data_IF_686657195318
#
_entry.id   IF_686657195318
#
_cell.length_a   1.000
_cell.length_b   1.000
_cell.length_c   1.000
_cell.angle_alpha   90.00
_cell.angle_beta   90.00
_cell.angle_gamma   90.00
#
_symmetry.space_group_name_H-M   'P 1'
#
loop_
_entity.id
_entity.type
_entity.pdbx_description
1 polymer ?
#
# COMPACT_ATOMS: atom_id res chain seq x y z
N UNK A 1 1.42 23.20 12.91
CA UNK A 1 0.66 23.78 11.79
C UNK A 1 0.10 25.54 11.81
N UNK A 2 0.51 25.60 13.18
CA UNK A 2 0.52 27.44 12.94
C UNK A 2 1.57 28.15 11.98
N UNK A 3 2.56 27.48 12.64
CA UNK A 3 4.16 27.65 12.12
C UNK A 3 3.91 27.59 10.69
N UNK A 4 3.55 26.47 9.72
CA UNK A 4 3.42 25.82 8.41
C UNK A 4 2.44 27.13 7.60
N UNK A 5 2.16 27.69 8.06
CA UNK A 5 0.53 28.51 7.60
C UNK A 5 1.10 29.93 7.41
N UNK A 6 2.73 30.25 8.35
CA UNK A 6 2.67 31.89 8.20
C UNK A 6 1.70 32.85 8.59
N UNK A 7 1.08 32.14 9.45
CA UNK A 7 -0.17 33.21 10.24
C UNK A 7 -1.08 33.11 9.36
N UNK A 8 -1.52 32.74 7.98
CA UNK A 8 -2.23 32.79 7.17
C UNK A 8 -3.54 31.46 7.64
N UNK A 9 -4.65 31.43 7.04
CA UNK A 9 -5.92 30.46 7.02
C UNK A 9 -5.51 29.54 5.48
N UNK A 10 -5.84 28.61 5.57
CA UNK A 10 -5.51 27.48 4.23
C UNK A 10 -6.89 27.85 4.02
N UNK A 11 -7.39 27.54 2.61
CA UNK A 11 -8.31 27.99 2.00
C UNK A 11 -9.55 26.49 2.13
N UNK A 12 -8.68 25.20 2.39
CA UNK A 12 -8.93 24.12 2.22
C UNK A 12 -7.69 23.34 2.91
N UNK A 13 -7.82 21.60 3.47
CA UNK A 13 -7.64 21.19 4.17
C UNK A 13 -7.82 19.30 3.66
N UNK A 14 -6.60 18.85 2.91
CA UNK A 14 -6.33 17.39 2.69
C UNK A 14 -5.93 16.82 3.58
N UNK A 15 -6.39 15.98 4.18
CA UNK A 15 -6.12 14.83 5.00
C UNK A 15 -6.02 13.53 4.62
N UNK A 16 -4.84 12.59 4.12
CA UNK A 16 -4.54 11.06 4.62
C UNK A 16 -4.27 10.50 6.10
N UNK A 17 -5.15 9.70 5.79
CA UNK A 17 -5.35 8.67 7.64
C UNK A 17 -4.84 7.51 7.43
N UNK A 18 -4.38 6.69 7.98
CA UNK A 18 -4.93 5.26 8.38
C UNK A 18 -6.30 4.76 8.53
N UNK A 19 -6.83 4.00 8.19
CA UNK A 19 -8.16 3.30 8.46
C UNK A 19 -8.05 2.22 9.60
N UNK A 20 -9.08 1.66 9.43
CA UNK A 20 -10.92 2.34 9.23
C UNK A 20 -11.09 3.57 9.58
N UNK A 21 -11.98 4.80 8.61
CA UNK A 21 -12.60 5.23 8.49
C UNK A 21 -13.49 5.61 8.01
N UNK A 22 -14.83 6.35 8.45
CA UNK A 22 -15.60 6.87 7.84
C UNK A 22 -15.37 8.62 6.85
N UNK A 23 -15.43 8.19 5.44
CA UNK A 23 -15.32 9.15 4.79
C UNK A 23 -16.43 10.15 4.74
N UNK A 24 -17.41 9.59 4.81
CA UNK A 24 -18.51 10.47 5.02
C UNK A 24 -18.93 11.44 6.40
N UNK A 25 -18.81 10.35 7.11
CA UNK A 25 -18.72 11.07 8.41
C UNK A 25 -17.59 11.76 9.07
N UNK A 26 -16.34 11.51 8.55
CA UNK A 26 -15.23 12.04 8.77
C UNK A 26 -14.43 11.88 9.83
N UNK A 27 -14.77 10.67 10.53
CA UNK A 27 -14.60 10.00 11.78
C UNK A 27 -13.48 8.63 11.54
N UNK A 28 -12.36 8.61 12.29
CA UNK A 28 -11.37 7.75 12.35
C UNK A 28 -11.69 6.56 13.52
N UNK A 29 -12.13 5.64 12.94
CA UNK A 29 -12.41 4.44 14.03
C UNK A 29 -11.20 3.52 14.22
N UNK A 30 -10.47 3.93 15.16
CA UNK A 30 -9.20 2.87 16.29
C UNK A 30 -8.63 2.38 15.51
N UNK A 31 -7.78 2.82 14.51
CA UNK A 31 -6.97 2.44 13.48
C UNK A 31 -5.47 1.86 14.27
N UNK A 32 -5.10 0.94 13.61
CA UNK A 32 -4.58 -0.18 14.27
C UNK A 32 -3.14 0.45 14.60
N UNK A 33 -2.50 1.08 14.06
CA UNK A 33 -1.19 2.25 14.28
C UNK A 33 -1.69 3.73 14.95
N UNK A 34 -2.44 4.21 15.66
CA UNK A 34 -2.66 5.32 16.44
C UNK A 34 -3.41 5.12 17.37
N UNK A 35 -2.67 3.93 18.69
CA UNK A 35 -3.10 3.67 19.65
C UNK A 35 -3.76 4.49 20.94
N UNK A 36 -4.90 4.61 21.27
CA UNK A 36 -5.43 5.59 22.00
C UNK A 36 -6.30 6.28 21.40
N UNK A 37 -6.75 6.00 20.19
CA UNK A 37 -7.96 6.43 19.45
C UNK A 37 -8.79 5.46 19.58
N UNK A 38 -10.01 5.92 19.88
CA UNK A 38 -11.61 5.76 19.69
C UNK A 38 -12.21 6.03 18.19
N UNK A 39 -13.24 6.57 18.55
CA UNK A 39 -14.17 7.42 17.61
C UNK A 39 -13.81 8.14 17.60
N UNK A 40 -13.03 9.30 16.73
CA UNK A 40 -12.13 10.32 16.57
C UNK A 40 -13.20 10.73 15.51
N UNK A 41 -13.55 12.44 15.43
CA UNK A 41 -14.10 13.13 14.59
C UNK A 41 -13.13 14.20 13.93
N UNK A 42 -12.71 13.71 13.35
CA UNK A 42 -11.47 14.14 13.17
C UNK A 42 -11.54 15.95 11.73
N UNK A 43 -12.41 15.24 11.15
CA UNK A 43 -12.73 16.58 10.13
C UNK A 43 -13.59 17.79 11.11
N UNK A 44 -13.92 17.17 11.73
CA UNK A 44 -14.98 18.54 12.80
C UNK A 44 -13.75 19.09 13.16
N UNK A 45 -12.90 18.28 14.12
CA UNK A 45 -11.81 18.67 14.99
C UNK A 45 -10.78 20.04 14.74
N UNK A 46 -10.85 19.47 13.24
CA UNK A 46 -9.68 19.86 12.49
C UNK A 46 -10.57 21.09 11.71
N UNK A 47 -11.66 21.07 11.64
CA UNK A 47 -12.38 22.44 10.65
C UNK A 47 -12.65 23.50 11.82
N UNK A 48 -13.08 23.37 12.77
CA UNK A 48 -13.04 24.17 13.92
C UNK A 48 -11.86 24.48 14.42
N UNK A 49 -10.72 24.03 14.65
CA UNK A 49 -9.57 24.76 14.39
C UNK A 49 -8.65 25.26 13.63
N UNK A 50 -9.62 24.90 12.61
CA UNK A 50 -8.38 26.10 11.10
C UNK A 50 -9.01 26.71 10.53
N UNK A 51 -10.75 26.84 10.64
CA UNK A 51 -12.02 27.28 9.77
C UNK A 51 -12.12 26.97 8.37
N UNK A 52 -11.68 26.13 8.19
CA UNK A 52 -11.46 26.27 6.37
C UNK A 52 -12.13 24.42 6.64
N UNK A 53 -12.57 24.30 5.12
CA UNK A 53 -13.17 22.78 4.64
C UNK A 53 -11.89 21.52 4.88
N UNK A 54 -12.54 20.47 5.56
CA UNK A 54 -11.48 19.50 5.66
C UNK A 54 -11.96 18.10 4.40
N UNK A 55 -11.40 17.76 4.07
CA UNK A 55 -11.76 16.19 3.22
C UNK A 55 -10.71 15.24 3.89
N UNK A 56 -11.02 14.11 4.25
CA UNK A 56 -10.57 13.09 5.02
C UNK A 56 -10.37 12.09 3.63
N UNK A 57 -9.53 10.82 4.19
CA UNK A 57 -9.17 10.19 3.12
C UNK A 57 -8.16 9.25 4.00
N UNK A 58 -8.61 7.74 3.47
CA UNK A 58 -7.71 6.67 3.32
C UNK A 58 -6.10 6.79 2.83
N UNK A 59 -4.87 6.47 3.39
CA UNK A 59 -3.82 6.83 2.99
C UNK A 59 -3.49 5.83 1.92
N UNK A 60 -3.85 4.96 1.55
CA UNK A 60 -3.61 3.67 0.31
C UNK A 60 -4.64 4.54 -1.10
N UNK A 61 -5.90 4.83 -0.36
CA UNK A 61 -6.88 5.95 -1.39
C UNK A 61 -6.30 7.19 -2.03
N UNK A 62 -5.59 7.47 -1.00
CA UNK A 62 -4.62 9.27 -1.13
C UNK A 62 -4.01 8.58 -1.98
N UNK A 63 -2.91 7.93 -1.86
CA UNK A 63 -2.16 6.72 -2.71
C UNK A 63 -1.95 7.38 -4.13
N UNK A 64 -3.67 6.28 -4.30
CA UNK A 64 -3.97 5.99 -5.39
C UNK A 64 -4.64 7.09 -6.08
N UNK A 65 -4.96 8.18 -5.68
CA UNK A 65 -5.52 9.23 -6.28
C UNK A 65 -4.61 10.20 -6.93
N UNK A 66 -2.93 10.42 -5.86
CA UNK A 66 -2.01 10.96 -5.92
C UNK A 66 -1.28 10.02 -7.60
N UNK A 67 -1.01 9.04 -7.49
CA UNK A 67 -0.45 8.09 -8.58
C UNK A 67 -1.56 8.74 -9.87
N UNK A 68 -2.84 8.58 -9.53
CA UNK A 68 -3.56 8.78 -10.79
C UNK A 68 -3.39 10.25 -11.21
N UNK A 69 -3.59 11.11 -10.24
CA UNK A 69 -3.62 12.21 -11.00
C UNK A 69 -2.13 12.93 -11.87
N UNK A 70 -0.95 12.38 -10.94
CA UNK A 70 0.27 13.58 -10.65
C UNK A 70 1.40 12.31 -11.47
N UNK A 71 0.84 10.90 -10.89
CA UNK A 71 2.10 9.67 -11.59
C UNK A 71 2.13 8.77 -12.14
N UNK A 72 2.23 7.68 -11.61
CA UNK A 72 2.49 6.15 -12.97
C UNK A 72 1.17 6.12 -13.73
N UNK A 73 -0.14 6.57 -12.59
CA UNK A 73 -2.00 6.13 -13.35
C UNK A 73 -2.02 7.43 -14.21
N UNK A 74 -1.38 8.89 -14.74
CA UNK A 74 -1.86 9.53 -15.17
C UNK A 74 -2.68 9.41 -16.98
N UNK A 75 -3.43 9.84 -17.04
CA UNK A 75 -3.86 9.29 -18.31
C UNK A 75 -5.09 8.05 -18.12
N UNK A 76 -4.97 7.43 -17.30
CA UNK A 76 -6.21 6.21 -17.07
C UNK A 76 -7.05 6.25 -16.32
N UNK A 77 -8.11 5.71 -16.96
CA UNK A 77 -9.52 5.92 -16.58
C UNK A 77 -10.19 4.59 -15.29
N UNK A 78 -9.20 3.20 -15.55
CA UNK A 78 -9.11 2.74 -14.78
C UNK A 78 -7.56 1.84 -13.93
N UNK A 79 -7.23 2.13 -12.71
CA UNK A 79 -6.38 1.59 -12.02
C UNK A 79 -6.43 1.29 -11.13
N UNK A 80 -5.54 0.40 -10.42
CA UNK A 80 -5.60 -0.14 -8.83
C UNK A 80 -3.85 0.04 -8.18
N UNK A 81 -3.93 0.75 -7.45
CA UNK A 81 -2.46 0.99 -6.95
C UNK A 81 -2.55 -0.13 -5.58
N UNK A 82 -1.56 -0.01 -5.68
CA UNK A 82 -1.09 -1.36 -4.73
C UNK A 82 0.06 -0.60 -3.60
N UNK A 83 0.07 -0.25 -2.20
CA UNK A 83 1.44 0.41 -1.66
C UNK A 83 1.89 -1.31 -0.92
N UNK A 84 3.21 -1.60 -1.00
CA UNK A 84 3.36 -2.67 -0.24
C UNK A 84 4.61 -1.91 0.87
N UNK A 85 4.43 -1.68 2.48
CA UNK A 85 5.24 -1.11 3.42
C UNK A 85 5.21 -1.91 4.91
N UNK A 86 4.91 -1.25 5.45
CA UNK A 86 4.48 -1.84 7.05
C UNK A 86 3.56 -2.67 7.17
N UNK A 87 2.80 -2.28 5.96
CA UNK A 87 1.59 -2.97 6.02
C UNK A 87 1.07 -3.84 4.38
N UNK A 88 -0.16 -4.03 3.46
CA UNK A 88 0.03 -3.98 2.28
C UNK A 88 -1.62 -3.19 2.01
N UNK A 89 -1.76 -2.53 1.75
CA UNK A 89 -2.78 -1.37 1.04
C UNK A 89 -3.27 -1.37 -0.52
N UNK A 90 -4.48 -1.16 -1.15
CA UNK A 90 -5.18 -0.05 -2.22
C UNK A 90 -5.72 0.43 -2.24
N UNK A 91 -6.03 1.11 -3.26
CA UNK A 91 -6.64 1.59 -3.64
C UNK A 91 -7.60 1.54 -5.54
N UNK A 92 -8.51 2.40 -5.68
CA UNK A 92 -9.56 1.87 -7.17
C UNK A 92 -9.64 2.65 -7.59
N UNK A 93 -9.22 3.29 -8.40
CA UNK A 93 -9.81 4.02 -9.69
C UNK A 93 -10.80 3.91 -10.53
N UNK A 94 -12.12 3.83 -10.70
CA UNK A 94 -12.81 2.94 -12.14
C UNK A 94 -13.56 4.37 -13.18
N UNK A 95 -13.52 4.35 -13.84
CA UNK A 95 -14.44 5.31 -14.86
C UNK A 95 -13.42 6.80 -14.16
N UNK A 96 -12.18 6.91 -13.64
CA UNK A 96 -11.52 8.37 -13.38
C UNK A 96 -12.12 8.38 -12.33
N UNK A 97 -12.78 7.94 -10.78
CA UNK A 97 -13.25 8.52 -9.66
C UNK A 97 -12.80 6.91 -9.04
N UNK A 98 -12.47 7.44 -7.81
CA UNK A 98 -11.96 6.53 -6.79
C UNK A 98 -13.27 6.03 -6.19
N UNK A 99 -13.19 4.68 -6.47
CA UNK A 99 -14.19 3.72 -5.86
C UNK A 99 -13.58 3.03 -4.76
N UNK A 100 -14.89 3.52 -3.71
CA UNK A 100 -14.81 3.20 -2.48
C UNK A 100 -15.15 1.80 -1.55
N UNK A 101 -16.18 1.40 -1.91
CA UNK A 101 -17.18 0.40 -1.90
C UNK A 101 -18.22 0.58 -1.05
N UNK A 102 -18.77 -0.22 -0.74
CA UNK A 102 -20.24 0.27 0.36
C UNK A 102 -19.92 0.66 1.61
N UNK A 103 -18.73 0.27 2.18
CA UNK A 103 -18.18 0.69 3.65
C UNK A 103 -17.21 1.40 3.66
N UNK A 104 -16.37 2.06 2.37
CA UNK A 104 -15.01 2.86 2.47
C UNK A 104 -13.83 1.41 2.48
N UNK A 105 -13.98 0.57 2.23
CA UNK A 105 -12.93 -0.40 2.02
C UNK A 105 -12.76 -1.44 1.35
N UNK A 106 -13.46 -1.02 0.16
CA UNK A 106 -12.61 -1.45 -1.10
C UNK A 106 -11.33 -0.66 -1.66
N UNK A 107 -10.44 -1.69 -2.33
CA UNK A 107 -8.85 -1.91 -2.47
C UNK A 107 -8.29 -2.49 -1.23
N UNK A 108 -8.74 -3.14 -0.28
CA UNK A 108 -8.19 -3.85 0.63
C UNK A 108 -7.43 -5.59 0.44
N UNK A 109 -6.60 -5.18 -0.42
CA UNK A 109 -6.09 -6.01 -1.39
C UNK A 109 -4.90 -7.06 -0.30
N UNK A 110 -4.67 -6.12 0.99
CA UNK A 110 -3.39 -7.06 1.50
C UNK A 110 -4.28 -8.01 2.54
N UNK A 111 -5.44 -7.89 2.40
CA UNK A 111 -6.46 -8.95 2.81
C UNK A 111 -7.24 -9.97 1.70
N UNK A 112 -6.57 -10.25 0.88
CA UNK A 112 -6.80 -11.19 -0.04
C UNK A 112 -6.01 -12.29 0.47
N UNK A 113 -7.18 -13.50 0.40
CA UNK A 113 -6.11 -14.99 0.56
C UNK A 113 -5.42 -14.94 -0.21
N UNK A 114 -3.84 -15.23 -0.52
CA UNK A 114 -3.36 -15.94 -1.20
C UNK A 114 -2.56 -17.08 -0.91
N UNK A 115 -2.93 -17.17 0.36
CA UNK A 115 -2.35 -18.99 0.73
C UNK A 115 -2.95 -18.90 1.53
N UNK A 116 -3.90 -20.20 1.82
CA UNK A 116 -4.95 -20.70 2.97
C UNK A 116 -4.62 -21.69 3.57
N UNK A 117 -2.78 -22.14 3.48
CA UNK A 117 -1.93 -22.56 4.88
C UNK A 117 -1.05 -21.61 5.08
N UNK A 118 -1.29 -20.34 4.86
CA UNK A 118 0.14 -19.61 4.48
C UNK A 118 -0.28 -18.74 6.57
N UNK A 119 1.08 -17.67 6.70
CA UNK A 119 0.72 -17.41 8.05
C UNK A 119 -0.20 -16.36 8.02
N UNK A 120 -0.34 -16.13 10.04
CA UNK A 120 -1.76 -15.38 10.37
C UNK A 120 -1.24 -13.96 10.07
N UNK A 121 -1.93 -13.23 9.59
CA UNK A 121 -1.90 -12.08 9.25
C UNK A 121 -2.46 -11.31 10.40
N UNK A 122 -1.53 -9.94 10.56
CA UNK A 122 -2.18 -8.83 11.67
C UNK A 122 -3.45 -8.97 12.21
N UNK A 123 -4.28 -8.66 11.11
CA UNK A 123 -5.69 -8.80 11.47
C UNK A 123 -6.21 -10.34 11.95
N UNK A 124 -5.60 -10.78 12.43
CA UNK A 124 -5.87 -12.32 12.93
C UNK A 124 -6.95 -13.44 12.35
N UNK A 125 -6.37 -12.97 10.82
CA UNK A 125 -6.76 -14.28 9.68
C UNK A 125 -5.57 -14.79 9.31
N UNK A 126 -6.02 -15.91 8.54
CA UNK A 126 -4.81 -16.53 7.81
C UNK A 126 -4.59 -16.60 6.11
N UNK A 127 -3.38 -16.57 6.09
CA UNK A 127 -3.19 -16.59 4.54
C UNK A 127 -3.62 -15.20 3.61
N UNK A 128 -3.45 -14.29 4.27
CA UNK A 128 -3.39 -12.95 3.47
C UNK A 128 -2.14 -12.01 3.33
N UNK A 129 -2.15 -11.82 2.25
CA UNK A 129 -0.83 -11.38 1.41
C UNK A 129 -0.64 -10.51 2.01
N UNK A 130 -0.71 -9.51 2.97
CA UNK A 130 0.09 -8.53 3.93
C UNK A 130 1.17 -9.32 4.85
N UNK A 131 0.54 -10.85 5.09
CA UNK A 131 1.21 -11.35 6.55
C UNK A 131 2.40 -12.41 5.46
N UNK A 132 2.14 -11.79 4.26
CA UNK A 132 3.27 -12.64 3.38
C UNK A 132 4.64 -11.72 3.06
N UNK A 133 3.87 -10.48 2.58
CA UNK A 133 4.54 -9.80 1.64
C UNK A 133 4.87 -8.22 1.92
N UNK A 134 4.07 -8.15 3.37
CA UNK A 134 4.09 -6.59 4.03
C UNK A 134 5.92 -6.81 4.87
N UNK A 135 6.65 -5.82 4.64
CA UNK A 135 7.77 -5.36 5.47
C UNK A 135 8.46 -6.40 6.82
N UNK A 136 7.47 -6.38 7.51
CA UNK A 136 7.36 -7.24 8.89
C UNK A 136 7.18 -8.66 9.11
N UNK A 137 6.17 -8.74 7.47
CA UNK A 137 6.18 -10.09 7.16
C UNK A 137 7.69 -11.01 6.43
N UNK A 138 8.49 -9.95 6.13
CA UNK A 138 9.59 -10.71 5.02
C UNK A 138 10.72 -10.65 6.51
N UNK A 139 10.39 -9.61 7.00
CA UNK A 139 11.88 -9.88 8.45
C UNK A 139 11.45 -11.06 9.32
N UNK A 140 10.02 -11.62 9.45
CA UNK A 140 9.40 -12.48 10.35
C UNK A 140 9.73 -14.08 9.86
N UNK A 141 9.81 -13.82 8.15
CA UNK A 141 10.32 -15.10 7.74
C UNK A 141 11.23 -15.36 8.00
N UNK A 142 12.49 -14.21 7.56
CA UNK A 142 14.00 -14.39 7.41
C UNK A 142 14.17 -14.77 8.75
N UNK A 143 13.97 -14.15 10.02
CA UNK A 143 14.03 -14.70 11.26
C UNK A 143 13.78 -16.09 11.65
N UNK A 144 12.61 -16.66 10.93
CA UNK A 144 12.72 -18.09 11.32
C UNK A 144 13.58 -19.04 10.53
N UNK A 145 13.76 -18.57 9.41
CA UNK A 145 15.29 -18.75 8.51
C UNK A 145 16.06 -19.24 9.15
N UNK A 146 16.71 -18.39 10.22
CA UNK A 146 17.61 -18.03 10.71
C UNK A 146 17.77 -18.80 12.21
N UNK A 147 16.74 -18.69 12.38
CA UNK A 147 17.02 -19.77 13.59
C UNK A 147 17.07 -21.33 13.57
N UNK A 148 16.20 -21.75 12.35
CA UNK A 148 16.68 -22.97 11.68
C UNK A 148 17.77 -23.40 11.38
N UNK A 149 18.73 -22.48 11.60
CA UNK A 149 20.01 -22.71 10.74
C UNK A 149 20.67 -22.46 9.44
N UNK A 150 19.49 -21.22 8.88
CA UNK A 150 20.45 -21.14 7.26
C UNK A 150 20.95 -19.99 7.55
N UNK A 151 22.16 -20.29 6.27
CA UNK A 151 23.18 -19.08 6.27
C UNK A 151 22.77 -17.87 5.66
N UNK A 152 23.25 -16.86 6.15
CA UNK A 152 23.15 -15.71 5.94
C UNK A 152 23.97 -14.30 6.46
N UNK A 153 24.09 -13.57 5.87
CA UNK A 153 25.15 -12.25 6.04
C UNK A 153 23.93 -11.69 7.75
N UNK A 154 23.28 -12.31 7.26
CA UNK A 154 21.82 -11.23 8.69
C UNK A 154 22.02 -11.83 10.02
N UNK A 155 22.73 -12.80 10.24
CA UNK A 155 23.04 -13.67 11.51
C UNK A 155 23.57 -12.25 12.29
N UNK A 156 23.01 -12.23 13.59
CA UNK A 156 23.52 -11.75 14.51
C UNK A 156 22.82 -9.86 14.57
N UNK A 157 22.50 -9.70 13.39
CA UNK A 157 21.80 -8.24 13.21
C UNK A 157 20.58 -8.46 13.52
N UNK A 158 20.04 -7.45 14.87
CA UNK A 158 18.79 -7.19 15.41
C UNK A 158 19.04 -5.87 15.83
N UNK A 159 17.60 -5.34 16.29
CA UNK A 159 16.62 -5.61 15.15
C UNK A 159 16.87 -5.51 13.80
N UNK A 160 16.34 -6.62 13.09
CA UNK A 160 16.37 -6.77 11.75
C UNK A 160 15.10 -5.91 10.82
N UNK A 161 15.28 -4.98 10.03
CA UNK A 161 14.37 -4.08 8.90
C UNK A 161 14.46 -5.18 7.65
N UNK A 162 12.98 -4.55 6.99
CA UNK A 162 13.36 -5.05 5.74
C UNK A 162 13.60 -4.30 4.74
N UNK A 163 14.26 -2.89 4.88
CA UNK A 163 15.48 -2.49 4.39
C UNK A 163 17.05 -3.03 4.53
N UNK A 164 17.22 -3.76 5.81
CA UNK A 164 18.31 -4.56 6.05
C UNK A 164 17.95 -5.87 5.22
N UNK A 165 17.33 -6.24 5.20
CA UNK A 165 16.79 -7.19 3.95
C UNK A 165 17.24 -7.19 2.60
N UNK A 166 16.17 -5.87 2.21
CA UNK A 166 16.62 -5.60 1.07
C UNK A 166 18.19 -5.16 0.78
N UNK A 167 19.08 -4.67 1.55
CA UNK A 167 20.46 -4.71 1.07
C UNK A 167 21.10 -5.64 1.10
N UNK A 168 21.15 -7.04 2.33
CA UNK A 168 21.58 -8.45 2.21
C UNK A 168 21.33 -8.90 1.00
N UNK A 169 20.24 -8.68 0.14
CA UNK A 169 19.78 -9.36 -1.19
C UNK A 169 20.22 -8.45 -2.00
N UNK A 170 20.81 -7.41 -2.67
CA UNK A 170 21.47 -6.53 -3.32
C UNK A 170 22.68 -6.73 -3.12
N UNK A 171 23.58 -6.92 -1.78
CA UNK A 171 24.65 -7.66 -1.51
C UNK A 171 24.70 -9.26 -2.24
N UNK A 172 24.18 -10.02 -2.78
CA UNK A 172 24.09 -11.34 -2.69
C UNK A 172 24.07 -12.53 -1.87
N UNK A 173 23.27 -11.93 -0.61
CA UNK A 173 22.94 -12.53 0.30
C UNK A 173 21.45 -13.26 -0.05
N UNK A 174 21.51 -15.37 -0.31
CA UNK A 174 20.98 -15.67 -0.78
C UNK A 174 19.55 -15.97 -0.13
N UNK A 175 19.60 -15.79 1.01
CA UNK A 175 18.29 -15.83 2.32
C UNK A 175 17.71 -14.60 2.13
N UNK A 176 18.16 -13.43 2.12
CA UNK A 176 17.34 -12.25 1.83
C UNK A 176 16.94 -12.16 0.27
N UNK A 177 17.27 -12.59 -0.96
CA UNK A 177 16.83 -13.00 -2.06
C UNK A 177 14.95 -13.77 -2.04
N UNK A 178 15.66 -14.72 -1.28
CA UNK A 178 14.93 -16.34 -1.11
C UNK A 178 13.56 -15.18 -0.65
N UNK A 179 13.60 -14.49 0.16
CA UNK A 179 12.67 -13.54 1.06
C UNK A 179 11.61 -12.62 0.40
N UNK A 180 12.82 -12.29 -0.57
CA UNK A 180 12.12 -11.01 -1.81
C UNK A 180 11.36 -11.70 -2.61
N UNK A 181 12.24 -12.91 -3.44
CA UNK A 181 11.29 -13.64 -4.36
C UNK A 181 10.05 -14.57 -3.73
N UNK A 182 9.91 -14.47 -2.53
CA UNK A 182 8.73 -15.32 -2.19
C UNK A 182 7.80 -13.76 -1.95
N UNK A 183 8.15 -13.13 -1.26
CA UNK A 183 6.77 -11.71 -1.27
C UNK A 183 6.45 -11.25 -2.59
N UNK A 184 7.09 -11.13 -3.46
CA UNK A 184 6.94 -10.55 -4.91
C UNK A 184 6.02 -12.00 -5.91
N UNK A 185 6.34 -13.07 -5.98
CA UNK A 185 5.85 -13.92 -6.38
C UNK A 185 4.19 -14.16 -5.44
N UNK A 186 4.12 -14.11 -4.48
CA UNK A 186 2.32 -14.09 -4.05
C UNK A 186 1.98 -12.38 -3.95
N UNK A 187 2.59 -11.21 -4.13
CA UNK A 187 2.26 -10.28 -4.51
C UNK A 187 1.73 -9.97 -6.25
N UNK A 188 2.75 -10.87 -6.96
CA UNK A 188 2.33 -11.18 -8.40
C UNK A 188 1.21 -11.95 -8.25
N UNK A 189 0.61 -13.20 -7.85
CA UNK A 189 -0.67 -13.90 -8.10
C UNK A 189 -1.86 -12.62 -7.68
N UNK A 190 -1.43 -11.89 -6.60
CA UNK A 190 -2.93 -10.92 -6.21
C UNK A 190 -3.08 -9.77 -7.48
N UNK A 191 -1.68 -9.53 -8.26
CA UNK A 191 -1.83 -8.38 -9.28
C UNK A 191 -2.29 -9.27 -10.30
N UNK A 192 -2.20 -10.21 -10.45
CA UNK A 192 -2.86 -11.27 -11.56
C UNK A 192 -4.12 -11.49 -11.39
N UNK A 193 -4.75 -11.59 -10.05
CA UNK A 193 -5.74 -11.73 -10.03
C UNK A 193 -6.53 -10.46 -9.89
N UNK A 194 -6.05 -9.50 -9.29
CA UNK A 194 -6.70 -7.92 -9.96
C UNK A 194 -6.60 -7.73 -11.61
N UNK A 195 -5.57 -8.26 -11.86
CA UNK A 195 -6.10 -7.63 -13.61
C UNK A 195 -7.11 -8.80 -14.33
N UNK A 196 -7.26 -9.79 -13.64
CA UNK A 196 -8.54 -10.23 -14.42
C UNK A 196 -10.00 -10.13 -13.40
N UNK A 197 -9.98 -9.63 -12.63
CA UNK A 197 -11.26 -9.30 -11.68
C UNK A 197 -11.71 -7.72 -12.18
N UNK A 198 -10.49 -6.92 -12.08
CA UNK A 198 -11.22 -5.34 -13.07
C UNK A 198 -10.53 -5.15 -14.06
N UNK A 199 -9.48 -5.95 -14.69
CA UNK A 199 -9.37 -5.39 -16.11
C UNK A 199 -8.62 -3.69 -16.33
N UNK A 200 -8.17 -3.46 -15.32
CA UNK A 200 -6.93 -2.02 -15.13
C UNK A 200 -6.34 -1.83 -16.10
N UNK A 201 -6.21 -0.22 -16.63
CA UNK A 201 -5.04 -0.09 -17.99
C UNK A 201 -3.75 -0.20 -17.04
N UNK A 202 -3.73 0.35 -15.80
CA UNK A 202 -2.58 -0.13 -15.18
C UNK A 202 -2.89 -0.15 -13.93
N UNK A 203 -1.87 -1.23 -13.32
CA UNK A 203 -1.26 -1.50 -11.70
C UNK A 203 -0.36 -0.65 -11.38
N UNK A 204 -0.54 -0.04 -10.49
CA UNK A 204 1.14 0.89 -9.81
C UNK A 204 1.17 0.54 -8.43
N UNK A 205 2.49 -0.09 -8.24
CA UNK A 205 3.23 -0.85 -7.24
C UNK A 205 4.00 0.61 -6.06
N UNK A 206 3.92 0.41 -5.21
CA UNK A 206 4.32 1.58 -4.38
C UNK A 206 4.43 0.92 -2.75
N UNK A 207 5.19 2.05 -1.99
CA UNK A 207 5.38 1.55 -0.70
C UNK A 207 6.72 1.43 -0.55
N UNK A 208 7.16 1.74 0.67
CA UNK A 208 9.05 1.34 1.14
C UNK A 208 9.38 -0.12 1.14
N UNK A 209 8.58 -1.72 0.88
CA UNK A 209 9.16 -2.43 0.62
C UNK A 209 9.09 -2.70 -1.14
N UNK A 210 8.88 -1.79 -2.03
CA UNK A 210 8.44 -1.97 -3.22
C UNK A 210 9.69 -1.41 -3.78
N UNK A 211 10.88 -0.48 -3.15
CA UNK A 211 11.72 -0.06 -3.02
C UNK A 211 12.80 -0.84 -3.30
N UNK A 212 13.10 -2.16 -2.78
CA UNK A 212 13.40 -3.25 -2.83
C UNK A 212 13.94 -3.44 -4.69
N UNK A 213 13.36 -3.28 -5.24
CA UNK A 213 14.01 -2.83 -6.55
C UNK A 213 13.46 -4.43 -8.10
N UNK A 214 14.63 -4.78 -8.22
CA UNK A 214 14.01 -5.67 -9.07
C UNK A 214 14.06 -7.21 -8.67
N UNK A 215 14.44 -6.93 -7.43
CA UNK A 215 14.43 -8.52 -6.36
C UNK A 215 13.20 -8.95 -5.99
N UNK A 216 12.24 -7.81 -5.76
CA UNK A 216 10.69 -7.85 -5.79
C UNK A 216 9.95 -7.79 -7.13
N UNK A 217 10.11 -7.20 -8.18
CA UNK A 217 9.25 -6.63 -9.38
C UNK A 217 9.48 -8.01 -9.85
N UNK A 218 11.01 -8.39 -10.46
CA UNK A 218 11.10 -9.38 -11.14
C UNK A 218 9.97 -10.73 -11.10
N UNK A 219 10.26 -11.28 -9.95
CA UNK A 219 9.31 -12.44 -9.46
C UNK A 219 7.41 -11.98 -9.29
N UNK A 220 7.06 -11.01 -9.61
CA UNK A 220 5.82 -10.23 -8.85
C UNK A 220 5.60 -9.95 -10.29
N UNK A 221 5.95 -9.66 -11.35
CA UNK A 221 5.64 -9.58 -13.11
C UNK A 221 5.29 -10.87 -13.75
N UNK A 222 6.55 -12.15 -13.28
CA UNK A 222 6.40 -13.49 -13.28
C UNK A 222 5.34 -14.36 -13.10
N UNK A 223 5.15 -13.59 -11.53
CA UNK A 223 3.86 -14.47 -11.04
C UNK A 223 2.64 -13.60 -12.05
N UNK A 224 2.36 -12.36 -12.06
CA UNK A 224 0.83 -12.04 -12.39
C UNK A 224 0.91 -12.50 -13.88
N UNK A 225 1.96 -12.45 -14.51
CA UNK A 225 1.85 -12.96 -16.11
C UNK A 225 1.60 -14.49 -16.17
N UNK A 226 1.71 -15.04 -15.01
CA UNK A 226 1.42 -16.77 -15.13
C UNK A 226 0.26 -16.73 -14.60
N UNK A 227 -0.15 -16.06 -13.61
CA UNK A 227 -1.74 -16.11 -13.63
C UNK A 227 -3.13 -15.42 -13.79
N UNK A 228 -2.09 -14.25 -15.04
CA UNK A 228 -3.15 -13.29 -15.61
C UNK A 228 -3.95 -14.03 -16.62
N UNK A 229 -5.11 -13.90 -16.94
CA UNK A 229 -5.79 -14.36 -18.38
C UNK A 229 -5.04 -13.08 -19.46
N UNK A 230 -4.83 -13.69 -20.13
CA UNK A 230 -3.40 -13.25 -21.24
C UNK A 230 -4.41 -11.98 -22.13
N UNK A 231 -5.36 -11.50 -22.25
CA UNK A 231 -5.98 -10.19 -22.79
C UNK A 231 -5.84 -9.48 -21.64
N UNK A 232 -5.75 -9.87 -20.28
CA UNK A 232 -6.04 -8.56 -19.30
C UNK A 232 -4.41 -8.20 -19.01
N UNK A 233 -3.03 -9.15 -19.04
CA UNK A 233 -2.18 -9.12 -19.46
C UNK A 233 -1.74 -8.15 -20.20
N UNK A 234 -2.11 -8.63 -21.84
CA UNK A 234 -1.37 -8.00 -22.63
C UNK A 234 -2.17 -6.14 -22.50
N UNK A 235 -3.42 -6.35 -21.95
CA UNK A 235 -4.37 -4.46 -21.88
C UNK A 235 -3.51 -3.27 -20.92
N UNK A 236 -3.00 -4.72 -19.66
CA UNK A 236 -2.53 -3.74 -18.35
C UNK A 236 -1.16 -3.33 -18.69
N UNK A 237 -0.51 -2.01 -17.90
CA UNK A 237 0.85 -1.78 -17.44
C UNK A 237 0.84 -2.20 -16.34
N UNK A 238 1.98 -2.73 -15.55
CA UNK A 238 2.18 -2.91 -14.04
C UNK A 238 3.86 -2.09 -13.88
N UNK A 239 3.52 -0.89 -13.01
CA UNK A 239 4.38 -0.12 -13.28
C UNK A 239 4.52 0.43 -11.82
N UNK A 240 5.93 1.41 -11.39
CA UNK A 240 6.65 1.27 -10.20
C UNK A 240 5.63 2.50 -9.73
N UNK A 241 5.39 2.92 -8.79
CA UNK A 241 4.99 4.71 -8.46
C UNK A 241 5.95 5.21 -8.34
N UNK A 242 5.24 6.81 -9.69
CA UNK A 242 6.46 7.91 -9.04
C UNK A 242 6.61 8.61 -8.63
N UNK A 243 5.64 8.99 -7.75
CA UNK A 243 5.57 9.68 -6.31
C UNK A 243 5.89 9.70 -4.93
N UNK A 244 6.10 8.32 -4.43
CA UNK A 244 7.12 7.61 -3.82
C UNK A 244 6.26 8.21 -2.73
N UNK A 245 6.77 8.64 -1.27
CA UNK A 245 6.11 8.71 0.07
C UNK A 245 5.09 10.21 0.20
N UNK A 246 5.49 10.66 -1.20
CA UNK A 246 4.72 11.93 -1.31
C UNK A 246 2.83 11.66 -2.32
N UNK A 247 2.85 10.35 -2.46
CA UNK A 247 1.77 9.93 -3.24
C UNK A 247 0.25 10.31 -2.56
N UNK A 248 0.66 10.29 -1.28
CA UNK A 248 -0.70 10.51 -0.28
C UNK A 248 -0.85 11.95 -0.25
N UNK A 249 -0.26 12.85 0.13
CA UNK A 249 -0.12 14.12 0.26
C UNK A 249 -0.71 14.55 -1.31
N UNK A 250 -0.12 13.97 -2.36
CA UNK A 250 -0.43 14.86 -3.51
C UNK A 250 -2.29 14.38 -4.02
N UNK A 251 -3.13 13.12 -3.59
CA UNK A 251 -3.62 12.55 -3.62
C UNK A 251 -4.98 13.43 -2.26
N UNK A 252 -4.55 14.14 -1.48
CA UNK A 252 -5.62 14.64 -0.49
C UNK A 252 -5.25 15.97 -1.08
N UNK A 253 -4.32 16.67 -1.75
CA UNK A 253 -4.48 17.85 -2.07
C UNK A 253 -5.26 17.97 -3.50
N UNK A 254 -5.38 16.54 -4.28
CA UNK A 254 -6.17 16.72 -5.12
C UNK A 254 -7.72 16.77 -4.90
N UNK A 255 -8.23 15.78 -3.65
CA UNK A 255 -9.08 15.76 -3.25
C UNK A 255 -9.96 17.55 -2.63
N UNK A 256 -8.91 17.81 -1.51
CA UNK A 256 -9.02 19.26 -1.33
C UNK A 256 -9.31 20.29 -2.28
N UNK A 257 -9.03 20.16 -3.51
CA UNK A 257 -9.27 21.07 -4.72
C UNK A 257 -10.46 20.93 -5.53
N UNK A 258 -10.97 19.80 -5.19
CA UNK A 258 -12.52 19.37 -5.64
C UNK A 258 -13.76 19.84 -4.90
N UNK A 259 -13.77 20.13 -3.45
CA UNK A 259 -14.67 19.86 -2.76
C UNK A 259 -14.46 21.64 -2.36
#
# INVERSE_FOLDING_TARGET
MRELLEGGRPGRLGVAVPGPLSVREGVVFKPPNLHGWGEVPLRAMLQDRLGCPVVLENDANAAALGEWWRGSGRGSRHMVYVTVSTGVGGGIILDGALYRGASDVAGEVGHVVVDPAGPVCPCGRVGHLEGIAAGPAIVRWVEGRLREGAPSTLRGHHPLTAEDVAAAAWRGDRLAREAFERAGRYLGWAVGGLLNLLNPEVVVVGGGVARAGAVLFEPMLEAARATAFPRAWEAARVERAALDDRAGLVGVAYLALQG
#
